data_IF_405312112214
#
_entry.id   IF_405312112214
#
_cell.length_a   1.000
_cell.length_b   1.000
_cell.length_c   1.000
_cell.angle_alpha   90.00
_cell.angle_beta   90.00
_cell.angle_gamma   90.00
#
_symmetry.space_group_name_H-M   'P 1'
#
loop_
_entity.id
_entity.type
_entity.pdbx_description
1 polymer ?
#
# COMPACT_ATOMS: atom_id res chain seq x y z
N UNK A 1 -13.65 9.17 -31.52
CA UNK A 1 -14.38 9.00 -30.19
C UNK A 1 -14.54 7.21 -30.26
N UNK A 2 -13.92 6.66 -30.01
CA UNK A 2 -13.66 4.75 -30.12
C UNK A 2 -14.49 4.17 -28.82
N UNK A 3 -15.38 3.12 -29.08
CA UNK A 3 -15.89 2.89 -27.34
C UNK A 3 -15.01 2.44 -26.41
N UNK A 4 -13.92 2.59 -26.44
CA UNK A 4 -12.87 2.33 -25.23
C UNK A 4 -12.54 3.59 -24.11
N UNK A 5 -12.48 4.80 -24.98
CA UNK A 5 -12.97 5.77 -23.98
C UNK A 5 -13.66 6.44 -23.26
N UNK A 6 -15.07 5.54 -23.57
CA UNK A 6 -16.37 5.49 -22.94
C UNK A 6 -16.04 4.68 -21.63
N UNK A 7 -15.56 3.50 -22.00
CA UNK A 7 -15.23 2.47 -20.52
C UNK A 7 -14.09 3.10 -19.42
N UNK A 8 -13.20 3.53 -19.76
CA UNK A 8 -12.47 4.57 -18.71
C UNK A 8 -13.12 5.72 -17.58
N UNK A 9 -14.26 6.94 -18.83
CA UNK A 9 -15.21 7.80 -18.08
C UNK A 9 -15.64 7.23 -17.31
N UNK A 10 -16.59 5.88 -18.01
CA UNK A 10 -17.86 5.28 -16.94
C UNK A 10 -16.99 4.72 -15.86
N UNK A 11 -15.78 4.20 -15.66
CA UNK A 11 -14.98 3.61 -14.82
C UNK A 11 -14.24 4.38 -13.51
N UNK A 12 -14.37 5.63 -13.99
CA UNK A 12 -13.92 6.92 -13.38
C UNK A 12 -14.97 7.38 -12.54
N UNK A 13 -15.80 7.75 -13.28
CA UNK A 13 -17.39 7.91 -12.73
C UNK A 13 -18.24 7.03 -11.81
N UNK A 14 -18.28 5.94 -11.91
CA UNK A 14 -18.45 4.72 -11.01
C UNK A 14 -17.53 4.99 -9.57
N UNK A 15 -16.71 5.46 -9.80
CA UNK A 15 -15.52 5.38 -8.67
C UNK A 15 -16.50 6.55 -7.58
N UNK A 16 -16.47 7.98 -8.51
CA UNK A 16 -16.76 8.82 -7.74
C UNK A 16 -18.24 9.10 -7.42
N UNK A 17 -19.56 8.33 -7.84
CA UNK A 17 -20.76 7.95 -7.42
C UNK A 17 -21.31 7.28 -6.73
N UNK A 18 -20.47 6.74 -5.02
CA UNK A 18 -20.92 6.17 -4.20
C UNK A 18 -21.74 6.69 -2.84
N UNK A 19 -23.00 6.61 -3.03
CA UNK A 19 -23.67 7.49 -1.47
C UNK A 19 -23.09 6.21 -0.51
N UNK A 20 -22.56 7.20 0.89
CA UNK A 20 -22.34 6.49 1.98
C UNK A 20 -23.74 5.61 2.89
N UNK A 21 -23.57 4.13 2.26
CA UNK A 21 -24.58 3.51 3.22
C UNK A 21 -23.78 2.63 4.41
N UNK A 22 -24.67 3.17 5.67
CA UNK A 22 -24.38 2.53 7.13
C UNK A 22 -24.18 1.08 6.56
N UNK A 23 -22.97 0.37 6.25
CA UNK A 23 -22.59 -1.13 6.76
C UNK A 23 -21.91 -0.97 7.72
N UNK A 24 -22.85 -1.85 8.83
CA UNK A 24 -22.37 -2.81 9.83
C UNK A 24 -21.18 -2.68 10.62
N UNK A 25 -20.47 -2.53 11.02
CA UNK A 25 -18.93 -2.74 11.00
C UNK A 25 -18.01 -3.75 11.34
N UNK A 26 -17.47 -4.45 9.85
CA UNK A 26 -16.64 -5.15 9.57
C UNK A 26 -15.66 -5.36 10.37
N UNK A 27 -14.93 -5.95 10.90
CA UNK A 27 -13.60 -6.39 11.67
C UNK A 27 -12.67 -5.81 10.70
N UNK A 28 -12.14 -4.18 11.58
CA UNK A 28 -10.59 -3.29 10.43
C UNK A 28 -9.42 -4.07 10.21
N UNK A 29 -9.35 -5.11 10.41
CA UNK A 29 -7.49 -5.49 10.36
C UNK A 29 -7.42 -5.80 9.17
N UNK A 30 -7.58 -6.18 8.36
CA UNK A 30 -7.77 -6.35 6.32
C UNK A 30 -7.28 -5.33 5.84
N UNK A 31 -8.60 -4.13 5.95
CA UNK A 31 -8.89 -2.73 5.14
C UNK A 31 -7.59 -2.32 5.81
N UNK A 32 -7.08 -2.60 7.18
CA UNK A 32 -5.93 -1.38 7.32
C UNK A 32 -4.67 -2.06 7.25
N UNK A 33 -4.43 -3.19 6.96
CA UNK A 33 -2.93 -3.28 6.58
C UNK A 33 -2.77 -3.20 5.21
N UNK A 34 -4.15 -3.69 4.11
CA UNK A 34 -3.97 -3.90 2.89
C UNK A 34 -4.01 -2.08 2.03
N UNK A 35 -4.65 -1.06 3.03
CA UNK A 35 -4.83 0.36 2.33
C UNK A 35 -3.52 0.96 3.19
N UNK A 36 -2.77 0.42 3.69
CA UNK A 36 -1.04 0.97 4.76
C UNK A 36 -0.31 0.35 3.48
N UNK A 37 -0.11 -0.81 3.12
CA UNK A 37 0.56 -1.35 2.11
C UNK A 37 0.50 -0.56 0.84
N UNK A 38 -0.76 0.14 0.66
CA UNK A 38 -1.41 0.62 -0.92
C UNK A 38 -1.10 2.46 -0.79
N UNK A 39 -1.49 2.64 0.68
CA UNK A 39 -1.04 3.90 0.78
C UNK A 39 0.19 4.42 0.85
N UNK A 40 1.24 3.54 0.84
CA UNK A 40 2.62 4.13 1.15
C UNK A 40 3.28 4.81 -1.01
N UNK A 41 2.13 5.05 -1.49
CA UNK A 41 2.41 5.80 -2.62
C UNK A 41 3.00 7.44 -2.77
N UNK A 42 4.49 7.33 -2.89
CA UNK A 42 5.06 8.46 -3.14
C UNK A 42 4.36 9.89 -3.62
N UNK A 43 3.57 10.64 -3.18
CA UNK A 43 3.52 11.52 -3.43
C UNK A 43 4.92 12.26 -4.33
N UNK A 44 5.03 12.21 -5.96
CA UNK A 44 6.05 12.91 -6.68
C UNK A 44 6.35 14.10 -6.10
N UNK A 45 7.62 14.60 -6.13
CA UNK A 45 7.94 15.97 -5.69
C UNK A 45 7.85 16.75 -7.11
N UNK A 46 7.36 17.86 -7.57
CA UNK A 46 7.17 18.15 -8.37
C UNK A 46 9.10 18.70 -9.35
N UNK A 47 8.98 17.99 -10.25
CA UNK A 47 10.58 18.10 -10.83
C UNK A 47 9.70 19.53 -11.70
N UNK A 48 10.02 20.79 -11.58
CA UNK A 48 10.18 21.80 -12.62
C UNK A 48 11.61 21.62 -13.48
N UNK A 49 11.26 20.47 -14.36
CA UNK A 49 12.02 21.13 -15.44
C UNK A 49 11.90 20.13 -16.80
N UNK A 50 11.96 20.94 -17.95
CA UNK A 50 11.71 19.76 -18.78
C UNK A 50 12.62 18.40 -18.62
N UNK A 51 11.97 17.89 -19.02
CA UNK A 51 12.56 16.16 -19.46
C UNK A 51 13.77 16.13 -20.43
N UNK A 52 14.46 15.46 -20.08
CA UNK A 52 15.42 15.27 -21.28
C UNK A 52 14.89 14.55 -22.15
N UNK A 53 14.38 14.81 -23.55
CA UNK A 53 14.23 13.67 -24.64
C UNK A 53 15.45 13.24 -24.84
N UNK A 54 15.43 11.96 -24.20
CA UNK A 54 16.90 10.85 -24.32
C UNK A 54 16.22 10.63 -25.71
N UNK A 55 16.47 10.70 -27.01
CA UNK A 55 16.65 9.75 -28.26
C UNK A 55 17.67 8.89 -27.78
N UNK A 56 17.11 7.49 -26.89
CA UNK A 56 17.69 6.98 -26.47
C UNK A 56 16.76 5.88 -27.56
N UNK A 57 17.71 5.40 -28.76
CA UNK A 57 16.84 4.27 -29.62
C UNK A 57 16.29 3.30 -28.86
N UNK A 58 15.65 2.86 -28.98
CA UNK A 58 14.76 1.32 -28.48
C UNK A 58 15.62 0.41 -28.58
N UNK A 59 16.54 0.02 -27.32
CA UNK A 59 17.59 -1.14 -27.45
C UNK A 59 16.97 -2.19 -25.72
N UNK A 60 16.01 -2.62 -25.93
CA UNK A 60 16.05 -3.73 -25.38
C UNK A 60 15.03 -3.53 -23.82
N UNK A 61 13.81 -2.80 -24.02
CA UNK A 61 12.97 -2.89 -23.06
C UNK A 61 12.49 -4.52 -23.46
N UNK A 62 12.96 -5.82 -22.29
CA UNK A 62 12.66 -6.96 -23.00
C UNK A 62 10.78 -6.99 -22.34
N UNK A 63 10.61 -8.04 -23.32
CA UNK A 63 9.21 -8.22 -22.99
C UNK A 63 8.94 -8.17 -21.04
N UNK A 64 7.65 -8.05 -20.78
CA UNK A 64 7.23 -7.56 -19.67
C UNK A 64 7.58 -8.85 -18.62
N UNK A 65 6.91 -10.35 -19.29
CA UNK A 65 7.35 -11.37 -18.98
C UNK A 65 8.83 -11.98 -18.45
N UNK A 66 9.99 -11.38 -19.22
CA UNK A 66 11.29 -11.14 -18.61
C UNK A 66 11.63 -10.14 -17.65
N UNK A 67 11.22 -9.20 -17.76
CA UNK A 67 11.43 -8.17 -16.54
C UNK A 67 10.85 -8.57 -15.22
N UNK A 68 9.31 -9.09 -15.22
CA UNK A 68 9.10 -10.23 -14.13
C UNK A 68 9.87 -10.94 -13.48
N UNK A 69 10.22 -11.83 -14.37
CA UNK A 69 11.28 -13.47 -13.97
C UNK A 69 12.43 -12.88 -13.37
N UNK A 70 12.89 -11.97 -14.06
CA UNK A 70 14.33 -11.52 -13.21
C UNK A 70 13.81 -10.81 -11.94
N UNK A 71 13.12 -9.84 -11.73
CA UNK A 71 12.95 -9.51 -10.18
C UNK A 71 12.08 -10.74 -9.40
N UNK A 72 11.73 -11.45 -9.81
CA UNK A 72 11.39 -12.79 -9.09
C UNK A 72 12.49 -13.46 -8.65
N UNK A 73 13.55 -13.60 -9.59
CA UNK A 73 14.75 -14.26 -9.33
C UNK A 73 15.66 -13.46 -8.30
N UNK A 74 15.71 -12.48 -8.63
CA UNK A 74 16.72 -11.02 -7.76
C UNK A 74 15.78 -11.57 -6.47
N UNK A 75 14.69 -11.45 -6.08
CA UNK A 75 13.84 -11.89 -4.75
C UNK A 75 13.82 -13.10 -4.08
N UNK A 76 14.04 -14.21 -4.77
CA UNK A 76 14.06 -15.54 -4.80
C UNK A 76 15.71 -16.08 -4.25
N UNK A 77 16.62 -14.85 -4.85
CA UNK A 77 18.24 -14.97 -4.92
C UNK A 77 18.82 -16.81 -5.69
N UNK A 78 18.04 -16.84 -6.89
CA UNK A 78 18.20 -17.27 -7.96
C UNK A 78 18.27 -16.89 -9.18
N UNK A 79 18.66 -17.60 -10.58
CA UNK A 79 18.86 -17.36 -11.93
C UNK A 79 17.72 -17.70 -12.61
N UNK A 80 17.76 -16.61 -13.55
CA UNK A 80 15.62 -16.84 -14.37
C UNK A 80 15.70 -18.06 -15.37
N UNK A 81 16.71 -18.99 -15.12
CA UNK A 81 16.68 -20.68 -15.60
C UNK A 81 16.09 -21.30 -14.47
N UNK A 82 16.51 -20.97 -12.96
CA UNK A 82 16.53 -21.85 -11.93
C UNK A 82 14.82 -21.69 -11.71
N UNK A 83 14.34 -20.78 -12.21
CA UNK A 83 12.50 -20.09 -11.77
C UNK A 83 11.96 -21.61 -12.89
N UNK A 84 11.17 -21.85 -11.58
CA UNK A 84 10.28 -22.82 -11.63
C UNK A 84 9.19 -22.42 -12.52
N UNK A 85 8.75 -22.76 -14.12
CA UNK A 85 7.59 -22.00 -14.51
C UNK A 85 6.92 -23.45 -15.23
N UNK A 86 5.38 -23.42 -14.42
CA UNK A 86 4.52 -24.07 -15.15
C UNK A 86 3.66 -24.43 -16.40
N UNK A 87 3.46 -25.24 -16.98
CA UNK A 87 2.85 -25.50 -18.25
C UNK A 87 2.26 -24.34 -18.77
N UNK A 88 1.63 -23.72 -17.81
CA UNK A 88 0.39 -22.41 -18.35
C UNK A 88 1.56 -21.02 -17.90
N UNK A 89 2.88 -21.33 -17.98
CA UNK A 89 3.87 -20.07 -17.90
C UNK A 89 4.20 -19.29 -16.67
N UNK A 90 3.46 -19.76 -15.46
CA UNK A 90 3.26 -19.09 -14.15
C UNK A 90 4.49 -19.90 -13.73
N UNK A 91 5.25 -18.22 -12.62
CA UNK A 91 5.76 -18.86 -11.42
C UNK A 91 5.20 -19.01 -9.97
N UNK A 92 5.18 -20.22 -9.83
CA UNK A 92 4.90 -20.28 -8.49
C UNK A 92 6.17 -19.97 -7.15
N UNK A 93 5.53 -19.79 -6.08
CA UNK A 93 6.14 -19.06 -4.78
C UNK A 93 5.70 -19.44 -3.56
N UNK A 94 5.88 -19.92 -2.62
CA UNK A 94 5.36 -20.74 -1.33
C UNK A 94 6.10 -19.31 -0.50
N UNK A 95 5.23 -18.49 0.34
CA UNK A 95 5.02 -17.49 1.38
C UNK A 95 4.08 -17.55 2.56
N UNK A 96 4.69 -18.10 3.28
CA UNK A 96 4.07 -18.43 5.00
C UNK A 96 3.50 -19.77 4.60
N UNK A 97 1.78 -19.39 4.76
CA UNK A 97 0.55 -20.38 4.73
C UNK A 97 0.47 -20.13 3.20
N UNK A 98 0.90 -19.27 2.47
CA UNK A 98 0.28 -18.91 1.37
C UNK A 98 1.15 -19.85 0.00
N UNK A 99 0.23 -19.92 -1.26
CA UNK A 99 0.99 -20.22 -2.22
C UNK A 99 0.62 -19.49 -3.72
N UNK A 100 1.51 -18.40 -3.92
CA UNK A 100 1.16 -17.21 -4.56
C UNK A 100 2.05 -17.89 -6.09
N UNK A 101 1.35 -17.41 -7.49
CA UNK A 101 1.40 -17.62 -8.58
C UNK A 101 1.41 -16.26 -9.55
N UNK A 102 2.79 -16.14 -9.82
CA UNK A 102 2.52 -15.32 -11.11
C UNK A 102 2.76 -14.91 -12.42
N UNK A 103 1.44 -14.80 -13.36
CA UNK A 103 1.68 -14.80 -14.48
C UNK A 103 1.85 -13.51 -15.21
N UNK A 104 2.85 -13.59 -15.97
CA UNK A 104 3.16 -12.17 -16.51
C UNK A 104 2.65 -12.31 -18.13
N UNK A 105 2.12 -11.26 -18.92
CA UNK A 105 1.46 -11.32 -20.27
C UNK A 105 2.12 -10.08 -20.47
N UNK A 106 2.60 -10.14 -21.79
CA UNK A 106 3.33 -9.14 -22.47
C UNK A 106 2.40 -8.44 -23.56
N UNK A 107 1.03 -9.03 -24.05
CA UNK A 107 -0.29 -8.59 -24.41
C UNK A 107 -1.85 -9.02 -24.20
N UNK A 108 -2.56 -7.74 -23.24
CA UNK A 108 -2.27 -7.10 -23.19
C UNK A 108 -0.39 -6.77 -21.64
N UNK A 109 -0.31 -5.79 -21.64
CA UNK A 109 1.33 -6.05 -20.78
C UNK A 109 0.34 -5.99 -18.91
N UNK A 110 0.26 -7.56 -18.88
CA UNK A 110 -0.55 -7.65 -17.04
C UNK A 110 0.20 -8.32 -16.52
N UNK A 111 0.80 -8.15 -15.24
CA UNK A 111 0.85 -9.09 -14.02
C UNK A 111 -0.38 -9.30 -13.40
N UNK A 112 -0.37 -10.48 -13.54
CA UNK A 112 -1.43 -11.12 -12.14
C UNK A 112 -0.74 -12.26 -11.28
N UNK A 113 -0.69 -11.70 -9.77
CA UNK A 113 -0.57 -12.45 -8.65
C UNK A 113 -1.46 -13.04 -8.06
N UNK A 114 -1.90 -13.97 -8.42
CA UNK A 114 -3.19 -14.71 -7.39
C UNK A 114 -2.40 -16.06 -6.35
N UNK A 115 -3.31 -16.58 -6.11
CA UNK A 115 -3.64 -17.36 -4.55
C UNK A 115 -4.68 -18.31 -4.62
N UNK A 116 -4.51 -19.82 -4.67
CA UNK A 116 -5.84 -20.43 -4.20
C UNK A 116 -5.92 -20.36 -2.07
N UNK A 117 -7.12 -19.58 -2.35
CA UNK A 117 -7.23 -19.44 -0.23
C UNK A 117 -7.64 -20.97 0.18
N UNK A 118 -9.02 -21.20 -0.64
CA UNK A 118 -9.52 -22.58 -0.55
C UNK A 118 -9.87 -23.76 -1.58
N UNK A 119 -9.64 -24.79 -1.50
CA UNK A 119 -10.55 -25.88 -1.82
C UNK A 119 -11.48 -26.67 -1.38
N UNK A 120 -12.32 -27.86 -2.30
CA UNK A 120 -13.29 -28.54 -1.83
C UNK A 120 -14.28 -27.94 -1.30
N UNK A 121 -14.50 -26.46 -1.29
CA UNK A 121 -15.69 -25.83 -1.02
C UNK A 121 -17.03 -25.81 -2.09
N UNK A 122 -18.35 -25.71 -1.40
CA UNK A 122 -19.53 -25.70 -1.83
C UNK A 122 -19.53 -24.57 -2.51
N UNK A 123 -20.48 -24.58 -3.80
CA UNK A 123 -20.61 -23.05 -5.05
C UNK A 123 -21.68 -22.40 -4.15
N UNK A 124 -22.22 -22.88 -3.23
CA UNK A 124 -23.29 -22.08 -2.97
C UNK A 124 -23.65 -20.41 -2.66
N UNK A 125 -24.83 -19.86 -2.78
CA UNK A 125 -24.93 -18.11 -3.43
C UNK A 125 -24.47 -17.67 -1.50
N UNK A 126 -24.48 -18.24 -0.65
CA UNK A 126 -23.59 -17.61 0.56
C UNK A 126 -22.28 -17.50 0.45
N UNK A 127 -21.53 -18.48 -0.42
CA UNK A 127 -20.41 -18.05 -0.64
C UNK A 127 -20.11 -16.86 -1.37
N UNK A 128 -20.55 -17.12 -2.51
CA UNK A 128 -20.22 -16.13 -3.53
C UNK A 128 -20.68 -14.60 -3.10
N UNK A 129 -22.24 -14.53 -2.40
CA UNK A 129 -22.19 -13.02 -1.80
C UNK A 129 -21.29 -12.50 -0.81
N UNK A 130 -20.42 -13.30 0.16
CA UNK A 130 -19.52 -13.22 1.04
C UNK A 130 -17.86 -12.74 0.28
N UNK A 131 -17.81 -13.46 -0.92
CA UNK A 131 -16.66 -13.10 -1.99
C UNK A 131 -17.18 -11.54 -2.58
N UNK A 132 -18.27 -11.55 -2.95
CA UNK A 132 -18.63 -10.17 -3.61
C UNK A 132 -18.65 -9.30 -2.82
N UNK A 133 -18.61 -9.54 -1.32
CA UNK A 133 -18.54 -8.29 -0.02
C UNK A 133 -17.10 -8.12 -0.09
N UNK A 134 -16.38 -9.13 0.16
CA UNK A 134 -14.93 -9.04 0.71
C UNK A 134 -14.03 -8.48 -0.43
N UNK A 135 -14.49 -8.46 -1.76
CA UNK A 135 -14.15 -7.69 -3.40
C UNK A 135 -14.30 -6.33 -3.29
N UNK A 136 -15.31 -6.25 -3.07
CA UNK A 136 -16.09 -5.05 -2.55
C UNK A 136 -15.23 -3.57 -1.68
N UNK A 137 -14.54 -5.07 -0.22
CA UNK A 137 -13.78 -4.63 0.54
C UNK A 137 -12.12 -3.99 0.13
N UNK A 138 -12.28 -4.30 -0.94
CA UNK A 138 -10.78 -4.04 -1.33
C UNK A 138 -10.13 -3.00 -2.03
N UNK A 139 -8.83 -2.54 -2.05
CA UNK A 139 -9.08 -1.39 -3.06
C UNK A 139 -8.11 -2.14 -4.67
N UNK A 140 -8.25 -3.12 -4.50
CA UNK A 140 -7.21 -3.61 -5.49
C UNK A 140 -7.19 -4.64 -5.36
N UNK A 141 -7.81 -5.42 -6.71
CA UNK A 141 -8.08 -6.88 -6.95
C UNK A 141 -9.30 -7.64 -6.64
N UNK A 142 -9.58 -8.72 -6.45
CA UNK A 142 -11.00 -9.61 -5.99
C UNK A 142 -10.36 -10.96 -5.51
N UNK A 143 -11.56 -11.12 -5.01
CA UNK A 143 -11.52 -13.14 -4.01
C UNK A 143 -13.12 -13.57 -5.19
N UNK A 144 -12.51 -14.69 -5.74
CA UNK A 144 -13.56 -15.29 -6.47
C UNK A 144 -13.68 -16.75 -6.56
N UNK A 145 -14.88 -17.45 -6.56
CA UNK A 145 -14.52 -18.94 -6.77
C UNK A 145 -14.61 -19.74 -8.18
N UNK A 146 -14.17 -20.48 -8.38
CA UNK A 146 -14.02 -20.83 -10.05
C UNK A 146 -14.21 -22.82 -9.01
N UNK A 147 -15.39 -23.56 -9.94
CA UNK A 147 -15.11 -25.00 -9.26
C UNK A 147 -15.54 -24.74 -7.79
N UNK A 148 -14.81 -25.34 -7.20
CA UNK A 148 -14.69 -26.07 -6.03
C UNK A 148 -13.80 -25.25 -4.85
N UNK A 149 -12.70 -24.13 -5.63
CA UNK A 149 -11.57 -23.70 -5.32
C UNK A 149 -11.94 -22.03 -5.51
N UNK A 150 -11.76 -21.49 -3.89
CA UNK A 150 -11.76 -19.88 -3.81
C UNK A 150 -10.28 -19.66 -4.19
N UNK A 151 -10.09 -18.58 -5.07
CA UNK A 151 -9.02 -17.88 -5.60
C UNK A 151 -9.09 -16.27 -5.08
N UNK A 152 -7.65 -15.17 -4.47
CA UNK A 152 -8.03 -14.15 -4.62
C UNK A 152 -6.61 -13.93 -6.07
N UNK A 153 -6.79 -12.72 -6.07
CA UNK A 153 -5.77 -12.23 -7.31
C UNK A 153 -5.83 -10.50 -7.53
N UNK A 154 -4.20 -10.04 -7.43
CA UNK A 154 -4.20 -8.93 -7.61
C UNK A 154 -3.64 -8.36 -8.83
N UNK A 155 -4.01 -7.84 -10.01
CA UNK A 155 -3.48 -7.31 -10.74
C UNK A 155 -2.72 -6.23 -11.03
N UNK A 156 -1.05 -6.33 -11.68
CA UNK A 156 -0.47 -5.25 -11.68
C UNK A 156 -0.42 -4.81 -13.24
N UNK A 157 -0.51 -3.69 -13.46
CA UNK A 157 -0.18 -2.84 -14.94
C UNK A 157 0.86 -3.46 -15.49
N UNK A 158 1.25 -3.68 -16.44
CA UNK A 158 2.88 -3.79 -17.06
C UNK A 158 3.12 -2.96 -17.50
N UNK A 159 2.54 -1.32 -17.94
CA UNK A 159 3.09 -0.21 -18.61
C UNK A 159 3.38 0.19 -17.28
N UNK A 160 4.50 1.03 -17.69
CA UNK A 160 5.69 1.42 -16.63
C UNK A 160 6.05 0.46 -15.17
N UNK A 161 5.88 -0.81 -15.40
CA UNK A 161 6.39 -1.37 -14.40
C UNK A 161 7.68 -1.39 -13.85
N UNK A 162 7.45 -1.55 -12.37
CA UNK A 162 8.85 -0.79 -11.66
C UNK A 162 8.61 -2.26 -11.01
N UNK A 163 10.04 -2.75 -10.32
CA UNK A 163 10.00 -4.36 -9.42
C UNK A 163 8.96 -4.16 -8.25
N UNK A 164 9.07 -2.69 -7.66
CA UNK A 164 8.15 -2.33 -6.11
C UNK A 164 6.84 -2.82 -6.51
N UNK A 165 6.11 -2.82 -7.44
CA UNK A 165 5.15 -2.76 -7.78
C UNK A 165 4.24 -4.43 -7.63
N UNK A 166 5.37 -4.76 -8.59
CA UNK A 166 5.18 -6.60 -8.16
C UNK A 166 5.44 -7.18 -6.52
N UNK A 167 6.60 -6.33 -5.88
CA UNK A 167 6.64 -6.69 -4.06
C UNK A 167 5.52 -5.77 -3.43
N UNK A 168 4.66 -4.99 -3.78
CA UNK A 168 3.54 -4.36 -3.31
C UNK A 168 2.74 -5.58 -3.31
N UNK A 169 2.27 -6.01 -4.30
CA UNK A 169 1.29 -6.90 -4.78
C UNK A 169 1.26 -8.34 -4.25
N UNK A 170 2.67 -8.80 -4.38
CA UNK A 170 3.28 -9.86 -3.38
C UNK A 170 2.67 -9.82 -2.27
N UNK A 171 3.35 -8.64 -1.40
CA UNK A 171 3.08 -8.63 0.07
C UNK A 171 1.80 -8.14 0.19
N UNK A 172 1.00 -7.56 -0.64
CA UNK A 172 -0.74 -7.43 0.15
C UNK A 172 -1.44 -9.28 -0.63
N UNK A 173 -1.13 -9.85 -1.44
CA UNK A 173 -1.47 -11.12 -1.26
C UNK A 173 -1.23 -11.79 -0.20
N UNK A 174 -0.12 -11.95 0.41
CA UNK A 174 0.51 -12.88 1.29
C UNK A 174 -0.48 -12.19 2.25
N UNK A 175 -0.65 -10.96 2.89
CA UNK A 175 -1.30 -10.31 4.25
C UNK A 175 -3.17 -10.90 3.68
N UNK A 176 -3.35 -10.82 2.51
CA UNK A 176 -5.01 -10.97 2.28
C UNK A 176 -5.25 -12.82 2.49
N UNK A 177 -4.05 -13.32 1.84
CA UNK A 177 -4.24 -15.02 2.12
C UNK A 177 -4.18 -15.32 3.41
N UNK A 178 -3.32 -14.49 4.27
CA UNK A 178 -3.36 -15.04 5.66
C UNK A 178 -4.33 -15.08 6.67
N UNK A 179 -5.29 -13.33 6.23
CA UNK A 179 -6.54 -12.97 6.93
C UNK A 179 -7.41 -14.07 6.72
N UNK A 180 -7.56 -14.37 5.61
CA UNK A 180 -8.63 -15.04 4.42
C UNK A 180 -8.68 -16.01 4.53
N UNK A 181 -7.66 -17.02 4.35
CA UNK A 181 -7.98 -18.63 4.46
C UNK A 181 -8.61 -19.09 5.87
N UNK A 182 -8.05 -18.96 7.06
CA UNK A 182 -9.09 -19.53 8.44
C UNK A 182 -10.10 -19.22 8.17
N UNK A 183 -10.29 -17.82 7.86
CA UNK A 183 -11.65 -17.09 8.22
C UNK A 183 -12.72 -18.00 7.15
N UNK A 184 -12.30 -17.85 5.71
CA UNK A 184 -13.19 -18.83 4.94
C UNK A 184 -13.49 -19.96 5.34
N UNK A 185 -12.08 -20.80 5.52
CA UNK A 185 -12.53 -22.09 6.29
C UNK A 185 -13.95 -22.24 7.26
N UNK A 186 -13.76 -21.76 8.21
CA UNK A 186 -14.18 -21.30 9.74
C UNK A 186 -15.69 -21.29 8.78
N UNK A 187 -15.98 -19.90 8.13
CA UNK A 187 -17.50 -19.73 7.41
C UNK A 187 -18.03 -21.12 6.69
N UNK A 188 -17.18 -21.47 5.47
CA UNK A 188 -17.40 -22.32 4.63
C UNK A 188 -16.45 -24.02 4.32
N UNK A 189 -15.97 -23.92 5.21
CA UNK A 189 -15.17 -25.83 4.99
C UNK A 189 -14.37 -25.49 4.09
N UNK A 190 -13.97 -26.58 3.58
CA UNK A 190 -12.61 -26.87 2.58
C UNK A 190 -11.62 -26.92 2.79
N UNK A 191 -10.49 -27.19 2.34
CA UNK A 191 -9.26 -27.34 2.74
C UNK A 191 -8.59 -25.85 2.19
N UNK A 192 -7.14 -26.19 2.82
CA UNK A 192 -5.67 -25.24 2.51
C UNK A 192 -5.63 -25.84 0.85
N UNK A 193 -4.80 -25.24 -0.10
CA UNK A 193 -4.18 -25.71 -1.18
C UNK A 193 -3.14 -26.38 -1.07
N UNK A 194 -2.69 -26.68 0.17
CA UNK A 194 -1.66 -27.46 0.64
C UNK A 194 -1.59 -28.91 -0.13
N UNK A 195 -1.21 -29.35 -0.95
CA UNK A 195 -0.54 -30.96 -1.98
C UNK A 195 0.19 -31.04 -1.44
N UNK A 196 1.09 -32.35 -1.88
CA UNK A 196 2.21 -32.56 -1.83
C UNK A 196 3.23 -31.83 -3.34
N UNK A 197 2.77 -31.39 -3.88
CA UNK A 197 3.10 -30.78 -4.69
C UNK A 197 3.87 -29.39 -4.48
N UNK A 198 3.17 -28.96 -3.33
CA UNK A 198 4.04 -27.62 -2.90
C UNK A 198 5.30 -27.89 -1.97
N UNK A 199 6.16 -29.26 -2.16
CA UNK A 199 7.46 -29.33 -1.69
C UNK A 199 8.59 -28.85 -2.17
N UNK A 200 8.34 -28.76 -3.36
CA UNK A 200 9.46 -27.88 -4.40
C UNK A 200 9.30 -26.64 -4.57
N UNK A 201 8.70 -25.95 -4.10
CA UNK A 201 8.92 -24.18 -4.42
C UNK A 201 9.42 -23.84 -3.22
N UNK A 202 9.96 -23.14 -3.76
CA UNK A 202 11.08 -22.03 -3.28
C UNK A 202 10.67 -20.74 -2.06
N UNK A 203 10.83 -21.24 -0.81
CA UNK A 203 9.90 -20.04 0.06
C UNK A 203 10.48 -18.83 0.10
N UNK A 204 9.32 -17.60 -0.29
CA UNK A 204 10.22 -16.47 -0.74
C UNK A 204 11.03 -16.06 0.62
N UNK A 205 12.33 -15.73 0.40
CA UNK A 205 13.05 -15.49 1.57
C UNK A 205 13.22 -14.25 1.99
N UNK A 206 13.46 -13.47 3.18
CA UNK A 206 13.27 -11.64 3.66
C UNK A 206 13.44 -11.05 2.21
N UNK A 207 12.80 -10.51 1.94
CA UNK A 207 13.42 -9.64 0.77
C UNK A 207 13.57 -8.41 1.02
N UNK A 208 14.34 -8.14 2.07
CA UNK A 208 15.08 -6.88 2.95
C UNK A 208 16.49 -6.64 2.13
N UNK A 209 17.08 -7.39 2.02
CA UNK A 209 17.95 -7.66 1.21
C UNK A 209 18.04 -7.54 0.08
N UNK A 210 17.09 -8.19 -1.26
CA UNK A 210 16.90 -7.40 -2.09
C UNK A 210 16.63 -5.65 -1.94
N UNK A 211 15.52 -5.72 -1.50
CA UNK A 211 14.72 -3.92 -1.02
C UNK A 211 15.97 -3.37 -0.93
N UNK A 212 16.90 -3.28 -0.17
CA UNK A 212 18.39 -2.17 -0.40
C UNK A 212 19.24 -2.98 -1.13
N UNK A 213 19.32 -3.44 -2.15
CA UNK A 213 20.11 -3.26 -3.20
C UNK A 213 19.24 -2.58 -4.51
N UNK A 214 18.19 -2.60 -4.21
CA UNK A 214 16.83 -1.57 -5.21
C UNK A 214 16.95 -0.29 -4.86
N UNK A 215 16.96 -0.32 -3.88
CA UNK A 215 17.40 0.93 -3.10
C UNK A 215 18.24 1.70 -3.23
N UNK A 216 19.58 1.10 -3.11
CA UNK A 216 21.00 1.60 -3.22
C UNK A 216 20.94 1.69 -4.97
N UNK A 217 20.74 0.99 -5.99
CA UNK A 217 19.79 0.98 -7.25
C UNK A 217 19.52 2.40 -7.36
N UNK A 218 18.55 3.04 -6.85
CA UNK A 218 18.05 3.88 -7.16
C UNK A 218 16.44 3.50 -7.82
N UNK A 219 15.73 2.54 -7.62
CA UNK A 219 14.96 1.76 -7.87
C UNK A 219 13.86 2.79 -7.31
N UNK A 220 12.46 3.29 -8.21
CA UNK A 220 11.99 4.07 -7.66
C UNK A 220 10.78 3.14 -6.84
N UNK A 221 10.45 4.25 -5.79
CA UNK A 221 9.86 3.44 -4.30
C UNK A 221 10.53 2.49 -3.75
N UNK A 222 11.67 1.76 -3.96
CA UNK A 222 11.82 0.17 -2.92
C UNK A 222 12.66 1.29 -1.97
N UNK A 223 12.72 2.69 -1.15
CA UNK A 223 13.36 2.87 -0.33
C UNK A 223 11.71 2.83 0.65
N UNK A 224 10.76 3.19 0.24
CA UNK A 224 9.48 3.16 1.01
C UNK A 224 9.04 1.99 1.51
N UNK A 225 8.89 1.22 0.18
CA UNK A 225 9.10 -0.44 0.49
C UNK A 225 9.75 -1.02 1.35
N UNK A 226 10.86 -0.73 1.81
CA UNK A 226 11.84 -1.02 2.80
C UNK A 226 11.61 -0.68 4.22
N UNK A 227 11.14 0.74 4.01
CA UNK A 227 10.73 1.40 5.30
C UNK A 227 9.33 0.70 5.90
N UNK A 228 8.79 0.19 5.05
CA UNK A 228 7.47 -0.44 5.61
C UNK A 228 7.86 -1.84 6.32
N UNK A 229 8.38 -2.40 5.43
CA UNK A 229 9.35 -3.93 5.83
C UNK A 229 9.77 -3.93 7.73
N UNK A 230 10.41 -2.98 7.44
CA UNK A 230 11.20 -2.85 8.58
C UNK A 230 10.63 -2.10 9.71
N UNK A 231 9.55 -1.31 9.62
CA UNK A 231 8.48 -1.08 10.29
C UNK A 231 7.45 -1.96 10.75
N UNK A 232 7.19 -3.13 9.95
CA UNK A 232 6.47 -3.98 10.06
C UNK A 232 7.03 -5.51 11.33
N UNK A 233 8.60 -5.27 11.10
CA UNK A 233 9.29 -6.07 11.40
C UNK A 233 9.99 -5.41 12.79
N UNK A 234 9.64 -4.25 13.48
CA UNK A 234 10.03 -3.72 14.51
C UNK A 234 11.51 -3.03 14.68
N UNK A 235 11.91 -3.43 13.14
CA UNK A 235 13.32 -2.82 13.23
C UNK A 235 13.85 -2.06 13.39
N UNK A 236 13.41 -1.33 14.53
CA UNK A 236 13.40 0.16 14.94
C UNK A 236 15.06 0.97 14.79
N UNK A 237 15.86 0.40 14.93
CA UNK A 237 17.15 0.71 14.80
C UNK A 237 17.86 1.15 13.68
N UNK A 238 16.94 0.00 12.83
CA UNK A 238 17.39 0.63 11.06
C UNK A 238 16.43 1.90 10.45
N UNK A 239 15.37 1.86 11.16
CA UNK A 239 14.61 2.85 10.61
C UNK A 239 15.38 4.38 11.82
N UNK A 240 15.63 4.07 12.43
CA UNK A 240 16.25 5.32 13.49
C UNK A 240 17.33 6.39 12.18
N UNK A 241 18.23 4.66 11.82
CA UNK A 241 19.83 4.99 11.41
C UNK A 241 19.52 6.10 9.50
N UNK A 242 18.13 5.32 9.04
CA UNK A 242 16.97 6.41 7.93
C UNK A 242 16.74 7.42 8.22
N UNK A 243 16.02 7.56 9.42
CA UNK A 243 15.12 8.47 10.05
C UNK A 243 16.35 10.02 10.14
N UNK A 244 17.55 9.75 10.49
CA UNK A 244 18.47 10.66 11.28
C UNK A 244 19.75 10.93 9.79
N UNK A 245 19.37 10.05 8.74
CA UNK A 245 20.14 10.59 7.37
C UNK A 245 19.09 11.29 6.46
N UNK A 246 17.91 11.94 7.32
CA UNK A 246 16.66 12.50 6.51
C UNK A 246 15.74 11.70 5.65
N UNK A 247 15.37 10.34 5.84
CA UNK A 247 14.92 9.83 5.84
C UNK A 247 12.99 9.83 6.02
N UNK A 248 12.40 10.95 5.56
CA UNK A 248 11.25 11.22 6.15
C UNK A 248 10.17 10.08 6.52
N UNK A 249 10.22 9.43 5.63
CA UNK A 249 9.31 8.36 5.57
C UNK A 249 9.73 7.19 6.96
N UNK A 250 10.76 7.12 6.94
CA UNK A 250 11.43 5.60 8.34
C UNK A 250 11.21 6.73 9.36
N UNK A 251 11.49 8.26 9.59
CA UNK A 251 11.14 9.13 10.70
C UNK A 251 9.84 8.96 10.65
N UNK A 252 8.72 9.29 10.28
CA UNK A 252 7.09 9.01 10.54
C UNK A 252 6.94 7.65 10.69
N UNK A 253 7.24 6.20 10.31
CA UNK A 253 6.60 5.35 10.42
C UNK A 253 7.73 4.84 11.74
N UNK A 254 8.90 5.13 12.39
CA UNK A 254 9.54 5.33 13.52
C UNK A 254 8.36 5.81 14.44
N UNK A 255 8.33 6.91 14.28
CA UNK A 255 7.23 7.77 15.26
C UNK A 255 5.48 6.97 16.05
N UNK A 256 5.08 6.55 14.41
CA UNK A 256 4.13 5.90 14.94
C UNK A 256 4.44 4.84 15.35
N UNK A 257 5.44 3.66 15.14
CA UNK A 257 5.73 3.12 16.45
C UNK A 257 5.75 3.03 17.91
N UNK A 258 6.93 4.12 17.91
CA UNK A 258 7.06 4.64 19.33
C UNK A 258 5.97 5.24 19.87
N UNK A 259 5.08 6.23 19.41
CA UNK A 259 4.00 6.17 19.31
C UNK A 259 2.94 5.52 20.07
N UNK A 260 2.73 4.08 19.45
CA UNK A 260 1.97 2.87 20.10
C UNK A 260 2.65 2.19 21.18
N UNK A 261 3.84 2.09 21.36
CA UNK A 261 4.47 1.90 21.91
C UNK A 261 4.34 2.65 23.65
N UNK A 262 3.79 3.51 23.77
CA UNK A 262 3.73 4.75 24.61
C UNK A 262 5.10 5.81 25.01
N UNK A 263 6.16 5.35 24.09
CA UNK A 263 7.45 6.51 23.67
C UNK A 263 6.85 7.57 23.38
N UNK A 264 6.16 8.41 23.87
CA UNK A 264 5.56 9.83 22.99
C UNK A 264 7.10 10.66 23.68
N UNK A 265 7.74 10.95 24.28
CA UNK A 265 8.81 12.19 23.98
C UNK A 265 9.68 12.28 22.77
N UNK A 266 9.64 10.22 22.46
CA UNK A 266 10.63 9.47 21.13
C UNK A 266 10.17 10.14 19.86
N UNK A 267 8.58 9.50 20.07
CA UNK A 267 8.11 10.41 19.01
C UNK A 267 7.82 11.37 18.35
N UNK A 268 7.58 12.14 19.42
CA UNK A 268 7.33 13.48 18.91
C UNK A 268 8.49 14.29 18.15
N UNK A 269 9.94 13.69 18.70
CA UNK A 269 11.10 13.88 17.90
C UNK A 269 11.02 13.91 16.69
N UNK A 270 10.49 12.41 16.16
CA UNK A 270 10.38 12.13 14.93
C UNK A 270 9.20 11.99 13.86
N UNK A 271 8.14 12.60 14.87
CA UNK A 271 7.41 13.35 14.09
C UNK A 271 7.89 14.18 13.46
N UNK A 272 8.63 15.59 14.23
CA UNK A 272 8.99 16.87 13.99
C UNK A 272 10.17 16.67 12.46
N UNK A 273 10.76 15.75 12.85
CA UNK A 273 11.62 15.45 11.40
C UNK A 273 10.77 15.24 10.40
N UNK A 274 9.78 14.16 10.22
CA UNK A 274 9.00 14.25 9.38
C UNK A 274 8.44 15.16 8.97
N UNK A 275 7.85 16.01 10.01
CA UNK A 275 6.97 17.52 8.96
C UNK A 275 8.05 18.34 8.56
N UNK A 276 9.18 18.39 9.21
CA UNK A 276 10.08 19.67 8.90
C UNK A 276 10.92 18.94 7.24
N UNK A 277 10.63 17.46 7.01
CA UNK A 277 11.06 17.16 5.49
C UNK A 277 9.98 16.98 4.56
N UNK A 278 8.61 17.55 4.93
CA UNK A 278 7.66 16.99 4.07
C UNK A 278 6.75 16.27 4.13
N UNK A 279 6.80 15.32 5.06
CA UNK A 279 5.38 14.56 4.80
C UNK A 279 4.18 14.99 5.25
N UNK A 280 3.19 14.62 4.58
CA UNK A 280 1.87 14.98 4.50
C UNK A 280 1.35 15.11 5.47
N UNK A 281 1.50 14.17 6.42
CA UNK A 281 0.64 13.70 7.42
C UNK A 281 1.36 14.07 9.19
N UNK A 282 2.92 14.16 8.64
CA UNK A 282 3.36 14.20 10.23
C UNK A 282 3.23 15.01 11.27
N UNK A 283 2.59 16.27 10.57
CA UNK A 283 2.23 17.67 10.86
C UNK A 283 0.88 17.27 11.81
N UNK A 284 0.21 16.88 11.41
CA UNK A 284 -1.22 15.95 11.62
C UNK A 284 -1.30 15.28 13.47
N UNK A 285 -0.32 14.49 12.71
CA UNK A 285 -0.19 12.98 13.67
C UNK A 285 0.98 14.05 15.23
N UNK A 286 1.71 15.08 14.90
CA UNK A 286 2.52 15.77 15.46
C UNK A 286 1.37 16.77 16.63
N UNK A 287 0.45 17.24 16.02
CA UNK A 287 -0.58 18.42 16.46
C UNK A 287 -1.45 17.56 17.15
N UNK A 288 -1.83 16.37 16.79
CA UNK A 288 -2.81 15.29 17.58
C UNK A 288 -1.99 14.80 19.12
N UNK A 289 -0.64 14.76 19.19
CA UNK A 289 -0.01 13.91 19.92
C UNK A 289 0.69 15.19 20.90
N UNK A 290 0.61 16.37 20.46
CA UNK A 290 0.61 17.57 21.27
C UNK A 290 -0.19 17.74 22.35
N UNK A 291 -1.48 18.04 21.32
CA UNK A 291 -2.92 18.22 22.02
C UNK A 291 -3.62 17.58 23.67
N UNK A 292 -2.65 16.22 22.84
CA UNK A 292 -3.10 14.62 23.94
C UNK A 292 -2.12 14.99 24.74
N UNK A 293 -0.96 15.62 24.89
CA UNK A 293 -0.26 15.53 25.99
C UNK A 293 -0.52 17.38 27.05
N UNK A 294 -1.92 17.95 26.50
CA UNK A 294 -1.97 19.11 26.88
C UNK A 294 -1.64 20.28 26.58
N UNK A 295 -0.58 20.60 25.27
CA UNK A 295 0.09 21.55 24.70
C UNK A 295 -0.39 21.74 23.61
N UNK A 296 -1.75 22.39 23.76
CA UNK A 296 -3.03 22.76 22.36
C UNK A 296 -2.57 23.62 22.10
N UNK A 297 -2.17 24.63 22.78
CA UNK A 297 -1.11 25.99 22.11
C UNK A 297 -0.87 26.03 20.81
N UNK A 298 0.86 25.02 21.34
CA UNK A 298 1.59 24.78 20.37
C UNK A 298 1.38 23.92 19.42
N UNK A 299 -0.03 22.81 19.08
CA UNK A 299 -0.98 22.07 18.50
C UNK A 299 -1.52 23.11 17.68
N UNK A 300 -2.33 23.90 17.74
CA UNK A 300 -2.67 25.40 17.34
C UNK A 300 -1.61 25.83 16.28
N UNK A 301 -0.70 25.82 17.14
CA UNK A 301 0.34 27.48 16.15
C UNK A 301 0.85 26.43 15.24
N UNK A 302 1.25 25.26 15.26
CA UNK A 302 1.79 24.17 14.03
C UNK A 302 0.76 24.35 13.31
N UNK A 303 -0.07 23.99 13.37
CA UNK A 303 -1.20 23.65 12.38
C UNK A 303 -1.67 25.30 11.50
N UNK A 304 -1.81 26.44 12.43
CA UNK A 304 -1.94 27.68 11.85
C UNK A 304 -1.08 28.15 11.06
N UNK A 305 0.37 27.78 11.31
CA UNK A 305 1.66 28.09 10.10
C UNK A 305 1.31 27.69 8.97
N UNK A 306 0.81 26.11 8.89
CA UNK A 306 0.84 25.71 7.45
C UNK A 306 -0.25 25.75 6.94
N UNK A 307 -1.60 26.29 7.47
CA UNK A 307 -2.52 26.81 6.73
C UNK A 307 -2.08 28.51 6.50
N UNK A 308 -1.57 28.79 7.29
CA UNK A 308 -1.44 30.27 6.81
C UNK A 308 -0.49 30.40 5.69
N UNK A 309 0.44 29.35 5.47
CA UNK A 309 1.28 29.12 3.91
C UNK A 309 0.82 28.43 3.24
N UNK A 310 -0.56 28.37 3.37
CA UNK A 310 -1.65 27.70 2.23
C UNK A 310 -1.64 26.23 1.95
N UNK A 311 -1.70 25.76 3.07
CA UNK A 311 -1.73 24.37 3.26
C UNK A 311 -3.35 23.78 3.97
N UNK A 312 -4.26 24.16 3.16
CA UNK A 312 -5.49 24.28 3.82
C UNK A 312 -5.38 22.23 4.18
N UNK A 313 -4.63 21.60 3.85
CA UNK A 313 -4.88 20.22 4.09
C UNK A 313 -5.07 20.17 5.85
N UNK A 314 -4.67 21.27 6.46
CA UNK A 314 -4.89 20.73 8.27
C UNK A 314 -5.58 21.84 8.55
N UNK A 315 -6.93 22.52 8.02
CA UNK A 315 -7.85 22.80 8.17
C UNK A 315 -8.35 22.47 9.19
N UNK A 316 -8.99 21.11 8.64
CA UNK A 316 -10.08 20.24 9.34
C UNK A 316 -9.59 19.78 11.00
N UNK A 317 -8.36 19.94 11.01
CA UNK A 317 -7.89 19.35 12.53
C UNK A 317 -7.66 20.47 13.35
N UNK A 318 -7.24 21.37 12.56
CA UNK A 318 -6.96 22.84 13.69
C UNK A 318 -8.20 24.04 13.74
N UNK A 319 -9.40 23.51 13.31
CA UNK A 319 -10.72 23.68 13.72
C UNK A 319 -11.00 22.86 14.86
N UNK A 320 -10.61 21.64 14.72
CA UNK A 320 -11.51 20.83 15.39
C UNK A 320 -10.42 21.50 17.30
N UNK A 321 -9.37 21.67 16.81
CA UNK A 321 -8.13 21.95 18.36
C UNK A 321 -9.20 23.54 18.66
N UNK A 322 -9.23 24.10 17.83
CA UNK A 322 -9.56 25.85 18.13
C UNK A 322 -11.12 25.64 18.62
N UNK A 323 -12.09 24.90 18.34
CA UNK A 323 -13.56 24.82 18.81
C UNK A 323 -13.46 24.43 20.41
N UNK A 324 -12.44 23.35 20.12
CA UNK A 324 -12.18 22.41 21.41
C UNK A 324 -11.43 23.09 22.49
N UNK A 325 -10.39 24.58 22.11
CA UNK A 325 -9.81 25.51 22.88
C UNK A 325 -11.13 26.70 23.37
N UNK A 326 -12.35 26.70 22.71
CA UNK A 326 -13.04 27.91 23.09
C UNK A 326 -13.00 28.89 22.41
N UNK A 327 -11.87 28.88 21.05
CA UNK A 327 -11.04 29.86 20.31
C UNK A 327 -11.86 29.93 18.72
N UNK A 328 -13.81 29.91 18.63
CA UNK A 328 -14.63 29.93 18.09
C UNK A 328 -14.32 30.78 17.02
N UNK A 329 -14.30 31.98 17.26
CA UNK A 329 -14.43 33.32 16.22
C UNK A 329 -13.12 33.28 15.25
N UNK A 330 -12.11 32.72 15.86
CA UNK A 330 -10.80 32.56 14.82
C UNK A 330 -11.15 31.51 13.97
N UNK A 331 -11.89 30.18 14.00
CA UNK A 331 -12.29 29.17 13.44
C UNK A 331 -13.18 29.31 12.70
N UNK A 332 -14.10 30.25 12.61
CA UNK A 332 -15.27 30.94 11.55
C UNK A 332 -14.31 31.96 10.93
N UNK A 333 -13.36 32.84 11.21
CA UNK A 333 -12.23 33.63 10.31
C UNK A 333 -11.89 32.39 9.16
N UNK A 334 -11.49 31.41 9.68
CA UNK A 334 -10.43 30.90 9.14
C UNK A 334 -11.14 29.73 7.84
N UNK A 335 -12.52 29.61 8.52
CA UNK A 335 -13.67 29.38 7.02
C UNK A 335 -13.60 30.53 6.43
N UNK A 336 -14.28 31.46 6.86
CA UNK A 336 -14.09 32.63 5.56
C UNK A 336 -13.12 32.74 4.66
N UNK A 337 -11.91 32.72 5.28
CA UNK A 337 -10.15 33.36 4.20
C UNK A 337 -10.46 31.89 3.30
N UNK A 338 -11.10 30.51 4.03
CA UNK A 338 -10.83 29.33 2.89
C UNK A 338 -12.24 29.22 1.94
N UNK A 339 -12.91 30.42 2.56
CA UNK A 339 -14.38 30.30 1.05
C UNK A 339 -14.07 31.31 0.02
N UNK A 340 -13.65 32.78 0.49
CA UNK A 340 -12.49 33.51 -0.55
C UNK A 340 -11.59 33.09 -0.93
N UNK A 341 -10.78 32.20 -1.03
CA UNK A 341 -9.65 31.51 -1.68
C UNK A 341 -10.22 30.61 -2.84
N UNK A 342 -11.25 30.39 -2.56
CA UNK A 342 -12.06 29.02 -3.82
C UNK A 342 -13.10 29.56 -4.61
N UNK A 343 -13.25 31.12 -4.57
CA UNK A 343 -14.26 31.89 -5.45
C UNK A 343 -12.81 32.49 -5.98
#
# INVERSE_FOLDING_TARGET
MTPRDDLLGRFVSALAARPATTATAVPVPARTRLAAALAARPVTARSTGPLPHSDAEDDGGGKLTHRVRAVLAGLLGVTTDQLRVDADGDVGIRAGSAMIFVRAQDDPPLVDVFSPLLTGVDPTESLYRRLSDLTNGLVVGRVYCTGDTVWASIPVFGQDFAPTHLLLALRAMIALADDLDDQLRREFGGSRFFGPESAGLVAVPDPTGYLRDLDRAGANGAGSVLVDLLADRGRTDELRIRAEHGDWHAAARLAALLAGEGRTNEAERYWRIAAEQGDPRARDELAALLAARGRRDEAIDLLRQAVDGGDWRHLPLLLTLLTEGGLVDEAVELLRRRAAAEG
#
